data_IF_075779707669
#
_entry.id   IF_075779707669
#
_cell.length_a   1.000
_cell.length_b   1.000
_cell.length_c   1.000
_cell.angle_alpha   90.00
_cell.angle_beta   90.00
_cell.angle_gamma   90.00
#
_symmetry.space_group_name_H-M   'P 1'
#
loop_
_entity.id
_entity.type
_entity.pdbx_description
1 polymer ?
#
# COMPACT_ATOMS: atom_id res chain seq x y z
N UNK A 1 7.90 -9.39 18.75
CA UNK A 1 7.94 -7.85 18.94
C UNK A 1 6.90 -7.52 17.56
N UNK A 2 6.59 -6.44 18.51
CA UNK A 2 4.95 -5.86 17.77
C UNK A 2 5.53 -5.08 16.49
N UNK A 3 5.08 -5.23 15.66
CA UNK A 3 5.28 -4.24 14.29
C UNK A 3 4.26 -2.99 14.26
N UNK A 4 4.52 -2.14 13.68
CA UNK A 4 3.35 -0.97 13.91
C UNK A 4 3.19 -0.31 12.33
N UNK A 5 2.46 -0.36 11.46
CA UNK A 5 2.00 -0.28 10.39
C UNK A 5 1.15 0.89 10.40
N UNK A 6 2.29 2.02 10.65
CA UNK A 6 1.10 3.29 9.93
C UNK A 6 0.31 3.79 9.10
N UNK A 7 -0.90 3.86 8.79
CA UNK A 7 -1.46 3.71 8.09
C UNK A 7 -3.00 4.87 7.77
N UNK A 8 -2.73 5.68 6.60
CA UNK A 8 -3.77 7.08 6.51
C UNK A 8 -4.70 6.76 5.96
N UNK A 9 -5.86 6.33 6.06
CA UNK A 9 -7.05 6.38 5.60
C UNK A 9 -7.41 7.58 4.35
N UNK A 10 -7.81 7.99 3.34
CA UNK A 10 -8.47 8.95 2.60
C UNK A 10 -9.69 8.73 2.15
N UNK A 11 -10.28 9.83 2.03
CA UNK A 11 -11.51 9.93 1.06
C UNK A 11 -11.31 10.36 -0.60
N UNK A 12 -10.58 11.01 -0.63
CA UNK A 12 -10.69 12.02 -1.95
C UNK A 12 -9.45 11.18 -2.66
N UNK A 13 -9.73 10.87 -3.78
CA UNK A 13 -9.05 10.18 -4.57
C UNK A 13 -7.87 10.99 -5.65
N UNK A 14 -7.86 12.55 -4.93
CA UNK A 14 -6.82 12.90 -5.63
C UNK A 14 -5.34 12.38 -4.63
N UNK A 15 -5.49 12.10 -3.64
CA UNK A 15 -4.32 11.42 -3.00
C UNK A 15 -3.97 10.15 -3.17
N UNK A 16 -4.86 9.44 -4.20
CA UNK A 16 -4.32 8.43 -4.72
C UNK A 16 -3.40 8.35 -6.25
N UNK A 17 -2.70 9.68 -5.87
CA UNK A 17 -1.56 10.21 -7.44
C UNK A 17 0.11 9.32 -6.97
N UNK A 18 0.20 9.13 -8.09
CA UNK A 18 1.72 8.98 -8.71
C UNK A 18 2.98 9.55 -7.23
N UNK A 19 3.62 8.92 -6.67
CA UNK A 19 4.73 9.71 -5.60
C UNK A 19 4.77 10.24 -4.28
N UNK A 20 2.99 10.49 -4.68
CA UNK A 20 2.41 11.49 -3.05
C UNK A 20 2.91 10.07 -1.72
N UNK A 21 2.48 9.07 -1.81
CA UNK A 21 3.14 8.03 -0.67
C UNK A 21 4.41 8.03 -0.26
N UNK A 22 5.60 8.11 -1.61
CA UNK A 22 6.76 8.44 -1.28
C UNK A 22 6.66 9.68 -0.21
N UNK A 23 6.71 10.66 -0.63
CA UNK A 23 6.86 11.95 -0.15
C UNK A 23 6.37 12.31 1.16
N UNK A 24 5.39 11.73 1.02
CA UNK A 24 4.88 12.25 2.36
C UNK A 24 5.31 11.28 3.44
N UNK A 25 5.94 9.96 3.25
CA UNK A 25 6.30 8.72 4.03
C UNK A 25 8.02 9.70 3.99
N UNK A 26 8.73 10.18 3.29
CA UNK A 26 9.87 10.90 3.50
C UNK A 26 9.74 11.92 4.06
N UNK A 27 8.42 12.62 4.98
CA UNK A 27 8.82 13.64 5.78
C UNK A 27 8.33 12.81 7.24
N UNK A 28 7.38 11.92 6.99
CA UNK A 28 7.36 10.91 8.32
C UNK A 28 8.19 10.09 8.15
N UNK A 29 9.34 10.06 7.74
CA UNK A 29 10.79 9.31 8.42
C UNK A 29 11.76 10.21 9.30
N UNK A 30 11.33 11.61 8.41
CA UNK A 30 12.76 12.64 9.02
C UNK A 30 11.73 12.84 10.92
N UNK A 31 10.47 13.31 10.82
CA UNK A 31 9.91 13.23 11.99
C UNK A 31 10.14 11.67 12.91
N UNK A 32 9.97 10.54 12.50
CA UNK A 32 10.46 9.59 13.43
C UNK A 32 12.04 9.66 13.57
N UNK A 33 13.12 10.25 12.89
CA UNK A 33 14.57 10.69 13.12
C UNK A 33 14.67 11.94 14.25
N UNK A 34 13.76 12.70 14.27
CA UNK A 34 13.24 13.57 15.71
C UNK A 34 12.98 12.73 16.61
N UNK A 35 11.73 12.15 17.11
CA UNK A 35 11.66 11.69 18.08
C UNK A 35 12.79 9.95 18.66
N UNK A 36 13.58 9.62 17.87
CA UNK A 36 14.50 8.76 17.96
C UNK A 36 15.70 9.33 18.75
N UNK A 37 15.92 10.91 18.50
CA UNK A 37 17.18 11.44 19.03
C UNK A 37 16.49 11.80 20.61
N UNK A 38 15.19 12.06 20.35
CA UNK A 38 14.89 12.49 22.02
C UNK A 38 14.84 10.83 22.66
N UNK A 39 15.09 9.68 22.10
CA UNK A 39 15.21 8.32 22.97
C UNK A 39 14.08 7.59 22.57
N UNK A 40 12.87 8.08 21.65
CA UNK A 40 12.07 6.77 21.63
C UNK A 40 12.42 5.98 20.73
N UNK A 41 12.28 4.79 20.79
CA UNK A 41 12.45 3.15 19.96
C UNK A 41 11.69 3.48 18.78
N UNK A 42 12.35 3.94 17.59
CA UNK A 42 11.43 3.29 16.46
C UNK A 42 11.13 2.39 15.20
N UNK A 43 12.38 1.41 15.98
CA UNK A 43 12.70 0.61 15.08
C UNK A 43 11.74 -0.53 14.12
N UNK A 44 10.56 -0.77 14.96
CA UNK A 44 9.23 -1.58 14.66
C UNK A 44 8.60 -0.36 14.05
N UNK A 45 8.76 0.72 13.56
CA UNK A 45 7.98 1.50 12.65
C UNK A 45 7.62 1.42 11.45
N UNK A 46 7.20 0.70 10.62
CA UNK A 46 6.95 0.44 9.24
C UNK A 46 6.93 2.19 8.47
N UNK A 47 7.03 2.23 7.41
CA UNK A 47 7.46 3.53 6.24
C UNK A 47 5.72 3.75 6.20
N UNK A 48 5.28 4.84 5.89
CA UNK A 48 3.89 5.80 6.42
C UNK A 48 2.77 4.59 5.13
N UNK A 49 1.85 4.18 5.10
CA UNK A 49 1.39 4.13 3.62
C UNK A 49 -0.12 5.32 3.74
N UNK A 50 -0.36 5.76 3.03
CA UNK A 50 -1.33 6.23 2.46
C UNK A 50 -2.32 5.45 1.71
N UNK A 51 -4.08 5.60 2.08
CA UNK A 51 -4.87 4.39 1.12
C UNK A 51 -5.71 5.36 0.80
N UNK A 52 -6.79 5.37 -0.15
CA UNK A 52 -8.12 5.61 -0.69
C UNK A 52 -9.38 4.51 -0.09
N UNK A 53 -10.08 5.29 0.41
CA UNK A 53 -11.65 4.19 1.02
C UNK A 53 -11.86 3.45 0.27
N UNK A 54 -11.53 4.07 -1.25
CA UNK A 54 -12.36 3.42 -2.32
C UNK A 54 -12.06 1.96 -2.21
N UNK A 55 -10.32 2.05 -2.55
CA UNK A 55 -9.79 0.72 -2.45
C UNK A 55 -9.95 -0.23 -1.70
N UNK A 56 -10.38 0.25 -0.17
CA UNK A 56 -10.64 -0.88 0.72
C UNK A 56 -11.88 -1.22 0.57
N UNK A 57 -12.85 -0.63 0.38
CA UNK A 57 -14.40 -0.78 0.29
C UNK A 57 -14.36 -1.68 -1.18
N UNK A 58 -13.92 -1.62 -1.90
CA UNK A 58 -13.33 -2.29 -3.59
C UNK A 58 -13.60 -3.47 -3.39
N UNK A 59 -12.46 -3.80 -2.67
CA UNK A 59 -11.77 -4.88 -2.39
C UNK A 59 -11.85 -5.56 -1.03
N UNK A 60 -13.19 -5.34 -0.41
CA UNK A 60 -13.20 -5.58 0.94
C UNK A 60 -13.57 -7.29 1.11
N UNK A 61 -14.39 -7.54 0.10
CA UNK A 61 -14.56 -9.16 -0.20
C UNK A 61 -13.64 -9.95 0.63
N UNK A 62 -12.60 -9.88 -0.82
CA UNK A 62 -10.93 -10.50 -0.87
C UNK A 62 -10.53 -10.46 0.56
N UNK A 63 -10.68 -9.56 1.67
CA UNK A 63 -10.31 -9.25 2.43
C UNK A 63 -11.22 -9.88 3.72
N UNK A 64 -12.49 -10.07 4.06
CA UNK A 64 -13.32 -10.66 4.93
C UNK A 64 -13.25 -12.23 4.29
N UNK A 65 -12.85 -12.61 3.04
CA UNK A 65 -12.81 -14.06 3.16
C UNK A 65 -11.53 -15.03 3.43
N UNK A 66 -10.45 -13.69 3.99
CA UNK A 66 -9.17 -14.10 3.98
C UNK A 66 -8.58 -14.87 3.47
N UNK A 67 -8.89 -14.40 1.81
CA UNK A 67 -7.97 -15.21 1.04
C UNK A 67 -6.75 -14.35 0.89
N UNK A 68 -6.83 -13.30 1.00
CA UNK A 68 -5.56 -11.80 1.22
C UNK A 68 -5.88 -11.07 2.26
N UNK A 69 -4.53 -11.13 3.06
CA UNK A 69 -4.61 -10.25 4.51
C UNK A 69 -3.97 -9.14 4.18
N UNK A 70 -4.54 -8.09 4.82
CA UNK A 70 -4.48 -6.55 4.37
C UNK A 70 -3.04 -6.59 4.97
N UNK A 71 -2.10 -7.39 6.26
CA UNK A 71 -1.31 -6.87 6.84
C UNK A 71 0.10 -7.38 5.93
N UNK A 72 -0.62 -8.45 5.22
CA UNK A 72 0.80 -8.87 4.23
C UNK A 72 0.69 -7.87 2.93
N UNK A 73 -0.49 -7.35 2.80
CA UNK A 73 -0.39 -6.31 1.69
C UNK A 73 0.49 -4.62 2.22
N UNK A 74 0.49 -4.85 3.12
CA UNK A 74 1.18 -3.46 3.82
C UNK A 74 2.49 -3.94 3.70
N UNK A 75 3.10 -4.50 4.61
CA UNK A 75 4.21 -4.98 4.96
C UNK A 75 4.60 -5.33 3.08
N UNK A 76 4.09 -6.17 2.29
CA UNK A 76 4.70 -5.99 1.17
C UNK A 76 5.13 -4.84 0.04
N UNK A 77 3.87 -3.98 0.33
CA UNK A 77 3.85 -2.28 -0.56
C UNK A 77 5.02 -2.00 0.39
N UNK A 78 5.26 -1.70 1.50
CA UNK A 78 6.25 -1.17 2.71
C UNK A 78 7.85 -1.51 2.29
N UNK A 79 8.11 -2.57 2.03
CA UNK A 79 9.67 -3.22 1.63
C UNK A 79 9.97 -3.33 0.63
N UNK A 80 8.99 -3.16 -0.44
CA UNK A 80 9.22 -3.27 -2.51
C UNK A 80 8.77 -2.35 -2.73
N UNK A 81 7.89 -1.26 -2.12
CA UNK A 81 7.21 0.10 -3.25
C UNK A 81 7.67 1.39 -2.39
N UNK A 82 6.90 1.30 -1.19
CA UNK A 82 7.05 2.81 -0.52
C UNK A 82 8.39 3.39 0.05
N UNK A 83 8.69 1.99 1.03
CA UNK A 83 9.98 1.98 1.54
C UNK A 83 11.25 2.04 0.86
N UNK A 84 11.40 1.80 -0.48
CA UNK A 84 12.05 1.84 -1.52
C UNK A 84 13.33 3.03 -1.31
N UNK A 85 14.41 3.44 -0.72
CA UNK A 85 15.27 3.94 -0.80
C UNK A 85 16.36 4.01 -1.23
N UNK A 86 16.62 3.05 -2.29
CA UNK A 86 17.51 2.31 -3.49
C UNK A 86 18.51 2.19 -2.88
N UNK A 87 19.28 2.81 -1.54
CA UNK A 87 20.56 2.62 -0.92
C UNK A 87 20.71 1.03 -0.32
N UNK A 88 22.11 0.41 -0.85
CA UNK A 88 22.51 -1.12 0.01
C UNK A 88 22.24 -2.12 -1.31
N UNK A 89 20.88 -1.78 -1.51
CA UNK A 89 20.87 -2.97 -2.95
C UNK A 89 21.70 -3.40 -3.81
N UNK A 90 22.56 -4.25 -4.23
CA UNK A 90 23.06 -4.17 -5.39
C UNK A 90 22.21 -4.72 -6.58
N UNK A 91 21.83 -3.41 -7.27
CA UNK A 91 20.98 -4.16 -8.75
C UNK A 91 21.88 -5.16 -9.26
N UNK A 92 21.04 -6.22 -10.01
CA UNK A 92 21.66 -7.14 -11.26
C UNK A 92 21.85 -6.79 -12.51
N UNK A 93 20.66 -5.74 -12.44
CA UNK A 93 20.70 -4.67 -14.42
C UNK A 93 20.58 -3.24 -13.53
N UNK A 94 20.49 -2.48 -14.08
CA UNK A 94 20.03 -1.13 -14.45
C UNK A 94 18.79 -0.70 -15.01
N UNK A 95 18.02 -1.83 -16.26
CA UNK A 95 16.35 -1.97 -15.95
C UNK A 95 15.59 -2.27 -14.57
N UNK A 96 16.92 -3.30 -13.61
CA UNK A 96 16.20 -3.58 -12.82
C UNK A 96 16.03 -2.35 -11.43
N UNK A 97 16.97 -1.49 -11.03
CA UNK A 97 16.81 -0.30 -10.69
C UNK A 97 15.71 0.21 -10.96
N UNK A 98 15.68 0.74 -12.65
CA UNK A 98 14.66 1.90 -13.10
C UNK A 98 13.42 1.56 -12.62
N UNK A 99 13.00 -0.14 -12.52
CA UNK A 99 11.87 -0.80 -12.54
C UNK A 99 11.23 -0.08 -11.10
N UNK A 100 12.28 -0.65 -10.05
CA UNK A 100 12.08 -0.85 -8.43
C UNK A 100 11.88 1.11 -8.25
N UNK A 101 12.41 1.89 -8.53
CA UNK A 101 12.44 3.42 -8.75
C UNK A 101 10.85 3.88 -9.16
N UNK A 102 10.47 2.94 -10.30
CA UNK A 102 9.04 3.25 -10.62
C UNK A 102 8.05 3.31 -10.11
N UNK A 103 7.95 1.45 -9.37
CA UNK A 103 7.20 1.13 -8.34
C UNK A 103 7.30 1.75 -6.75
N UNK A 104 8.22 2.34 -6.59
CA UNK A 104 8.12 3.24 -5.13
C UNK A 104 7.76 4.58 -5.46
N UNK A 105 7.07 4.77 -6.80
CA UNK A 105 6.01 5.69 -7.18
C UNK A 105 4.42 5.38 -7.27
N UNK A 106 4.61 4.04 -7.61
CA UNK A 106 2.88 3.26 -7.55
C UNK A 106 2.29 3.62 -6.19
N UNK A 107 0.99 4.14 -5.92
CA UNK A 107 0.06 4.14 -5.03
C UNK A 107 -0.25 2.91 -4.05
N UNK A 108 -0.83 2.37 -3.30
CA UNK A 108 -1.01 1.38 -2.59
C UNK A 108 -2.51 0.91 -3.74
N UNK A 109 -3.57 1.29 -3.87
CA UNK A 109 -4.54 1.17 -4.48
C UNK A 109 -3.81 0.36 -6.15
N UNK A 110 -2.70 0.78 -6.87
CA UNK A 110 -2.13 0.45 -7.93
C UNK A 110 -1.57 -0.89 -7.65
N UNK A 111 -0.75 -0.91 -6.68
CA UNK A 111 -0.21 -2.27 -6.46
C UNK A 111 -1.15 -2.80 -5.97
N UNK A 112 -2.49 -2.99 -4.95
CA UNK A 112 -3.18 -4.04 -4.60
C UNK A 112 -3.88 -4.69 -5.80
N UNK A 113 -4.20 -3.20 -6.71
CA UNK A 113 -5.22 -3.77 -8.33
C UNK A 113 -4.24 -4.71 -8.88
N UNK A 114 -3.06 -4.65 -9.29
CA UNK A 114 -1.97 -5.49 -9.69
C UNK A 114 -1.50 -6.95 -9.11
N UNK A 115 -1.70 -6.85 -7.69
CA UNK A 115 -1.47 -8.24 -7.01
C UNK A 115 -3.02 -9.11 -7.10
N UNK A 116 -4.30 -8.28 -6.96
CA UNK A 116 -5.56 -9.10 -7.23
C UNK A 116 -5.23 -9.67 -8.22
N UNK A 117 -5.08 -9.16 -9.18
CA UNK A 117 -5.18 -9.74 -10.66
C UNK A 117 -4.52 -10.51 -10.85
N UNK A 118 -3.14 -10.53 -10.44
CA UNK A 118 -1.89 -12.05 -10.60
C UNK A 118 -2.47 -12.81 -10.21
N UNK A 119 -3.06 -12.80 -8.59
CA UNK A 119 -3.69 -14.00 -7.86
C UNK A 119 -4.95 -14.29 -8.70
N UNK A 120 -5.64 -13.74 -9.32
CA UNK A 120 -6.84 -14.27 -10.13
C UNK A 120 -8.39 -13.96 -9.34
N UNK A 121 -8.01 -13.19 -8.43
CA UNK A 121 -9.02 -12.89 -7.44
C UNK A 121 -9.68 -11.56 -7.64
N UNK A 122 -9.86 -11.30 -8.92
CA UNK A 122 -10.83 -10.03 -8.88
C UNK A 122 -11.86 -10.47 -9.40
N UNK A 123 -12.86 -10.19 -7.92
CA UNK A 123 -14.72 -10.66 -8.24
C UNK A 123 -15.38 -9.04 -8.48
N UNK A 124 -16.35 -9.64 -8.59
CA UNK A 124 -17.57 -8.35 -8.31
C UNK A 124 -17.61 -8.54 -6.95
N UNK A 125 -17.50 -6.98 -6.19
CA UNK A 125 -18.24 -6.49 -5.18
C UNK A 125 -19.79 -7.14 -5.28
N UNK A 126 -19.92 -7.97 -3.96
CA UNK A 126 -20.95 -8.57 -3.65
C UNK A 126 -22.02 -8.16 -3.36
N UNK A 127 -22.06 -6.35 -2.97
CA UNK A 127 -23.05 -5.74 -2.88
C UNK A 127 -23.22 -5.30 -3.89
N UNK A 128 -22.67 -5.20 -5.38
CA UNK A 128 -23.22 -5.06 -6.48
C UNK A 128 -23.44 -6.58 -7.33
N UNK A 129 -23.05 -7.25 -6.88
CA UNK A 129 -24.65 -8.41 -7.75
C UNK A 129 -25.67 -8.40 -7.00
N UNK A 130 -25.56 -8.36 -5.42
CA UNK A 130 -27.03 -8.26 -5.18
C UNK A 130 -27.96 -7.05 -5.29
N UNK A 131 -27.65 -6.31 -5.69
CA UNK A 131 -28.18 -5.12 -6.53
C UNK A 131 -28.68 -4.95 -7.79
N UNK A 132 -27.80 -5.54 -8.93
CA UNK A 132 -27.64 -5.50 -9.89
C UNK A 132 -28.42 -6.28 -10.73
N UNK A 133 -29.00 -7.94 -10.39
CA UNK A 133 -29.88 -8.81 -10.39
C UNK A 133 -31.04 -8.20 -10.43
N UNK A 134 -31.34 -7.89 -9.20
CA UNK A 134 -32.84 -6.85 -9.22
C UNK A 134 -33.05 -6.35 -9.95
N UNK A 135 -32.44 -5.57 -11.22
CA UNK A 135 -32.77 -4.71 -12.02
C UNK A 135 -33.37 -5.72 -13.50
N UNK A 136 -33.09 -6.86 -13.32
CA UNK A 136 -33.66 -7.61 -14.40
C UNK A 136 -34.70 -8.60 -14.37
N UNK A 137 -35.25 -8.37 -12.55
CA UNK A 137 -36.73 -9.29 -11.93
C UNK A 137 -37.87 -7.89 -12.13
#
# INVERSE_FOLDING_TARGET
DVIINPVVVLHYRMFNTPGLNKFINFWFQEELLVLKNEGINITNVKPLVIIDIDTLIFNKDVFADRILELENCLIDYQNDYVGYLGEGRFFTSEEYQKQALFNSFLPFGAYLDDKIDKMGLRKSPRDIENKGFKIFE
#
